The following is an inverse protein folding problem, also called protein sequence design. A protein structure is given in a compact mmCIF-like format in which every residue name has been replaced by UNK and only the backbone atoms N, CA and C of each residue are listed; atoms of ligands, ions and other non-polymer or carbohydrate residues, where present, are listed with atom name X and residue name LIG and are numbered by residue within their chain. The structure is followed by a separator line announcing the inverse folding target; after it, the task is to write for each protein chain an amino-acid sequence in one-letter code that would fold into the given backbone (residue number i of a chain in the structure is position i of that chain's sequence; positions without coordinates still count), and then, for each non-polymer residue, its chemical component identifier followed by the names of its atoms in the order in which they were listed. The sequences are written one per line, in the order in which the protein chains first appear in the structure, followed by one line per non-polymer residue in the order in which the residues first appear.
data_IF_491089223901
#
_entry.id   IF_491089223901
#
_cell.length_a   1.000
_cell.length_b   1.000
_cell.length_c   1.000
_cell.angle_alpha   90.00
_cell.angle_beta   90.00
_cell.angle_gamma   90.00
#
_symmetry.space_group_name_H-M   'P 1'
#
loop_
_entity.id
_entity.type
_entity.pdbx_description
1 polymer ?
#
# COMPACT_ATOMS: atom_id res chain seq x y z
N UNK A 1 3.98 14.25 -5.91
CA UNK A 1 3.88 15.16 -5.22
C UNK A 1 2.48 16.06 -5.53
N UNK A 2 1.63 16.39 -6.89
CA UNK A 2 0.89 16.89 -6.94
C UNK A 2 -0.74 16.75 -6.44
N UNK A 3 -0.99 15.04 -6.86
CA UNK A 3 -1.76 14.07 -6.03
C UNK A 3 -2.02 14.71 -4.65
N UNK A 4 -1.47 14.68 -3.16
CA UNK A 4 -0.92 15.10 -2.31
C UNK A 4 -1.86 15.97 -2.10
N UNK A 5 -1.39 17.45 -2.33
CA UNK A 5 -2.00 18.30 -2.62
C UNK A 5 -3.44 18.47 -2.98
N UNK A 6 -3.68 17.48 -3.86
CA UNK A 6 -5.23 17.53 -4.17
C UNK A 6 -6.09 17.33 -3.25
N UNK A 7 -5.75 16.32 -2.39
CA UNK A 7 -6.13 16.01 -1.11
C UNK A 7 -6.70 16.70 0.29
N UNK A 8 -5.57 17.62 -0.26
CA UNK A 8 -5.32 18.56 1.29
C UNK A 8 -6.77 19.72 1.21
N UNK A 9 -7.10 19.49 0.66
CA UNK A 9 -8.80 20.51 -0.24
C UNK A 9 -9.13 19.81 1.32
N UNK A 10 -10.29 20.67 1.67
CA UNK A 10 -11.80 20.02 1.99
C UNK A 10 -12.89 19.68 1.02
N UNK A 11 -13.39 18.72 1.53
CA UNK A 11 -14.75 17.75 0.90
C UNK A 11 -14.76 17.91 -0.39
N UNK A 12 -13.84 18.33 -1.44
CA UNK A 12 -13.88 18.30 -2.37
C UNK A 12 -13.38 16.75 -3.10
N UNK A 13 -12.43 16.43 -2.21
CA UNK A 13 -11.68 15.10 -2.46
C UNK A 13 -13.02 13.49 -1.87
N UNK A 14 -13.79 13.70 -1.02
CA UNK A 14 -14.29 13.37 -0.65
C UNK A 14 -15.74 13.04 -1.47
N UNK A 15 -16.15 14.23 -1.78
CA UNK A 15 -17.34 14.15 -3.05
C UNK A 15 -16.83 13.85 -4.03
N UNK A 16 -15.59 13.40 -4.89
CA UNK A 16 -14.94 12.94 -5.74
C UNK A 16 -15.03 11.42 -5.55
N UNK A 17 -14.83 10.71 -4.16
CA UNK A 17 -15.00 9.47 -4.45
C UNK A 17 -15.94 8.62 -3.77
N UNK A 18 -17.06 9.36 -3.61
CA UNK A 18 -18.89 9.43 -3.26
C UNK A 18 -19.52 8.98 -4.21
N UNK A 19 -19.04 10.09 -5.48
CA UNK A 19 -19.86 10.49 -6.87
C UNK A 19 -19.92 9.13 -7.30
N UNK A 20 -21.45 9.08 -8.54
CA UNK A 20 -20.74 8.04 -9.25
C UNK A 20 -20.94 6.72 -8.29
N UNK A 21 -21.30 6.15 -7.53
CA UNK A 21 -21.13 5.03 -6.64
C UNK A 21 -20.02 4.89 -6.84
N UNK A 22 -18.92 5.81 -6.57
CA UNK A 22 -17.45 5.47 -5.96
C UNK A 22 -16.62 5.02 -7.50
N UNK A 23 -17.08 5.30 -8.56
CA UNK A 23 -16.32 5.11 -10.25
C UNK A 23 -14.82 6.01 -9.98
N UNK A 24 -14.53 7.09 -9.15
CA UNK A 24 -13.66 7.49 -9.27
C UNK A 24 -12.36 6.62 -8.47
N UNK A 25 -12.75 5.86 -7.32
CA UNK A 25 -12.03 4.92 -6.36
C UNK A 25 -11.70 3.95 -7.60
N UNK A 26 -12.56 3.51 -7.92
CA UNK A 26 -12.73 2.44 -9.12
C UNK A 26 -11.43 2.80 -10.25
N UNK A 27 -11.81 3.92 -10.57
CA UNK A 27 -10.40 3.89 -11.46
C UNK A 27 -8.91 4.32 -10.98
N UNK A 28 -8.83 4.64 -9.67
CA UNK A 28 -8.11 4.87 -8.98
C UNK A 28 -7.18 3.42 -9.10
N UNK A 29 -8.53 2.53 -8.39
CA UNK A 29 -7.71 0.75 -8.35
C UNK A 29 -7.55 0.30 -9.37
N UNK A 30 -8.06 0.82 -10.68
CA UNK A 30 -7.98 -0.13 -12.09
C UNK A 30 -6.45 0.28 -12.69
N UNK A 31 -6.26 2.19 -12.25
CA UNK A 31 -4.91 1.98 -12.78
C UNK A 31 -3.84 1.70 -11.91
N UNK A 32 -3.91 1.08 -11.03
CA UNK A 32 -2.82 0.16 -10.70
C UNK A 32 -2.69 -0.92 -9.92
N UNK A 33 -3.56 -1.93 -10.60
CA UNK A 33 -3.65 -3.03 -10.97
C UNK A 33 -3.12 -4.16 -12.21
N UNK A 34 -3.15 -4.87 -12.36
CA UNK A 34 -2.42 -5.74 -13.48
C UNK A 34 -3.40 -5.76 -14.32
N UNK A 35 -3.22 -5.80 -15.44
CA UNK A 35 -4.42 -6.21 -16.83
C UNK A 35 -5.39 -7.60 -16.31
N UNK A 36 -4.21 -8.58 -16.07
CA UNK A 36 -4.62 -10.06 -15.65
C UNK A 36 -5.68 -10.30 -14.29
N UNK A 37 -5.67 -9.29 -13.68
CA UNK A 37 -6.31 -9.06 -12.41
C UNK A 37 -7.62 -8.66 -12.80
N UNK A 38 -7.33 -7.76 -13.59
CA UNK A 38 -8.72 -6.48 -14.01
C UNK A 38 -9.85 -7.18 -14.67
N UNK A 39 -9.42 -8.48 -15.56
CA UNK A 39 -10.52 -9.42 -16.12
C UNK A 39 -11.07 -10.54 -15.40
N UNK A 40 -10.01 -10.37 -14.17
CA UNK A 40 -10.84 -11.80 -13.75
C UNK A 40 -12.22 -11.56 -12.54
N UNK A 41 -13.25 -12.25 -12.15
CA UNK A 41 -13.90 -12.24 -11.54
C UNK A 41 -13.88 -11.44 -9.80
N UNK A 42 -12.92 -11.97 -9.47
CA UNK A 42 -12.15 -11.39 -8.09
C UNK A 42 -11.64 -9.62 -7.84
N UNK A 43 -11.73 -9.52 -9.28
CA UNK A 43 -11.45 -7.65 -9.39
C UNK A 43 -12.79 -6.82 -9.56
N UNK A 44 -14.08 -7.78 -9.83
CA UNK A 44 -15.17 -7.24 -10.01
C UNK A 44 -16.06 -7.10 -8.45
N UNK A 45 -16.01 -8.23 -7.96
CA UNK A 45 -16.12 -8.38 -6.40
C UNK A 45 -15.50 -7.16 -5.60
N UNK A 46 -14.28 -7.40 -5.78
CA UNK A 46 -13.05 -6.33 -4.63
C UNK A 46 -13.80 -4.49 -5.24
N UNK A 47 -14.07 -5.09 -6.09
CA UNK A 47 -14.15 -3.07 -6.54
C UNK A 47 -16.05 -3.03 -6.01
N UNK A 48 -16.86 -4.02 -6.52
CA UNK A 48 -17.88 -3.97 -5.75
C UNK A 48 -18.26 -3.73 -3.99
N UNK A 49 -16.97 -4.50 -3.40
CA UNK A 49 -16.94 -4.33 -1.29
C UNK A 49 -16.43 -3.22 -1.73
N UNK A 50 -15.37 -2.17 -2.58
CA UNK A 50 -14.94 -1.05 -2.01
C UNK A 50 -15.60 -0.35 -2.53
N UNK A 51 -16.09 0.06 -3.28
CA UNK A 51 -17.77 1.10 -3.50
C UNK A 51 -18.52 1.30 -3.01
N UNK A 52 -18.78 0.22 -1.92
CA UNK A 52 -20.07 -0.27 -0.63
C UNK A 52 -19.23 0.46 0.35
N UNK A 53 -18.12 0.31 0.51
CA UNK A 53 -17.57 0.87 1.35
C UNK A 53 -17.43 2.20 1.47
N UNK A 54 -17.01 2.94 0.46
CA UNK A 54 -16.75 4.35 0.59
C UNK A 54 -17.98 5.34 0.37
N UNK A 55 -19.20 4.50 0.44
CA UNK A 55 -20.50 5.01 0.19
C UNK A 55 -21.08 4.95 2.23
N UNK A 56 -20.50 4.27 3.20
CA UNK A 56 -20.44 4.41 4.61
C UNK A 56 -20.28 5.71 5.26
N UNK A 57 -21.09 6.58 5.36
CA UNK A 57 -20.65 8.03 6.49
C UNK A 57 -19.16 7.99 7.11
N UNK A 58 -18.75 9.09 6.77
CA UNK A 58 -17.21 9.24 7.21
C UNK A 58 -16.22 8.30 6.37
N UNK A 59 -16.17 7.57 5.94
CA UNK A 59 -15.19 6.44 5.00
C UNK A 59 -14.71 6.81 4.85
N UNK A 60 -15.06 7.69 3.10
CA UNK A 60 -13.83 8.95 2.24
C UNK A 60 -13.33 9.56 3.33
N UNK A 61 -13.55 10.29 4.17
CA UNK A 61 -13.27 11.49 5.47
C UNK A 61 -11.89 10.82 6.18
N UNK A 62 -12.42 9.36 6.91
CA UNK A 62 -11.31 8.72 7.57
C UNK A 62 -10.23 8.10 6.64
N UNK A 63 -10.46 8.15 5.42
CA UNK A 63 -9.76 7.37 4.39
C UNK A 63 -8.45 9.04 4.22
N UNK A 64 -9.21 9.82 3.75
CA UNK A 64 -8.31 10.97 3.36
C UNK A 64 -7.57 11.59 4.42
N UNK A 65 -7.60 11.88 5.89
CA UNK A 65 -7.31 11.84 6.81
C UNK A 65 -6.22 11.44 7.00
N UNK A 66 -5.90 10.08 6.77
CA UNK A 66 -4.20 9.59 7.13
C UNK A 66 -3.27 9.78 6.44
N UNK A 67 -3.89 10.12 4.89
CA UNK A 67 -3.21 11.22 3.76
C UNK A 67 -3.00 12.27 4.13
N UNK A 68 -3.73 13.39 4.53
CA UNK A 68 -3.42 14.86 5.07
C UNK A 68 -2.92 14.90 6.55
N UNK A 69 -2.87 13.74 7.66
CA UNK A 69 -2.24 13.68 8.85
C UNK A 69 -0.85 13.42 8.14
N UNK A 70 -0.54 12.28 7.25
CA UNK A 70 0.92 12.18 6.96
C UNK A 70 1.70 13.12 6.18
N UNK A 71 0.96 14.09 5.27
CA UNK A 71 1.24 15.13 4.69
C UNK A 71 1.62 16.40 5.49
N UNK A 72 0.65 16.74 6.24
CA UNK A 72 0.69 18.20 7.64
C UNK A 72 1.70 17.47 8.44
N UNK A 73 1.65 15.96 9.62
CA UNK A 73 2.80 15.96 9.92
C UNK A 73 4.45 16.28 9.61
N UNK A 74 4.74 15.97 8.54
CA UNK A 74 6.15 17.01 7.87
C UNK A 74 6.55 17.88 8.38
N UNK A 75 5.56 18.72 8.59
CA UNK A 75 5.88 20.29 8.98
C UNK A 75 5.66 20.45 10.03
N UNK A 76 5.33 19.57 11.12
CA UNK A 76 5.33 19.64 12.49
C UNK A 76 6.68 19.21 13.04
N UNK A 77 7.34 19.70 14.61
CA UNK A 77 7.80 19.33 14.92
C UNK A 77 8.32 17.78 15.30
N UNK A 78 6.71 17.23 16.01
CA UNK A 78 6.85 15.87 16.38
C UNK A 78 6.91 14.77 15.12
N UNK A 79 6.39 15.24 13.71
CA UNK A 79 6.55 14.46 12.67
C UNK A 79 7.95 14.60 12.15
N UNK A 80 9.03 15.68 12.52
CA UNK A 80 10.03 15.43 12.15
C UNK A 80 10.92 14.63 12.78
N UNK A 81 10.32 14.71 13.95
CA UNK A 81 11.04 13.95 15.70
C UNK A 81 10.71 12.21 15.01
N UNK A 82 9.40 12.29 14.90
CA UNK A 82 9.10 10.67 14.34
C UNK A 82 9.65 10.36 13.06
N UNK A 83 10.03 11.27 12.26
CA UNK A 83 10.29 10.72 10.55
C UNK A 83 12.50 10.89 10.95
N UNK A 84 13.17 11.64 11.88
CA UNK A 84 14.25 10.58 12.30
C UNK A 84 14.46 9.44 13.08
N UNK A 85 13.13 9.25 14.09
CA UNK A 85 13.50 7.94 15.08
C UNK A 85 12.93 6.54 13.82
N UNK A 86 12.32 6.94 12.81
CA UNK A 86 12.43 5.32 11.96
C UNK A 86 13.80 5.32 10.76
N UNK A 87 14.39 6.21 11.28
CA UNK A 87 15.84 6.09 10.07
C UNK A 87 17.04 5.05 11.15
N UNK A 88 16.21 4.10 12.11
CA UNK A 88 17.42 3.74 12.62
C UNK A 88 16.88 2.10 12.53
N UNK A 89 18.10 1.26 11.80
CA UNK A 89 17.60 0.16 11.50
C UNK A 89 17.00 -0.59 12.08
N UNK A 90 16.24 -1.69 11.32
CA UNK A 90 15.27 -2.65 11.85
C UNK A 90 16.23 -3.99 12.81
N UNK A 91 16.19 -4.39 13.30
CA UNK A 91 16.76 -5.77 14.62
C UNK A 91 15.47 -6.63 14.01
N UNK A 92 14.34 -6.65 13.64
CA UNK A 92 13.21 -7.63 13.22
C UNK A 92 13.78 -8.28 12.37
N UNK A 93 13.33 -9.35 11.83
CA UNK A 93 13.22 -9.69 10.45
C UNK A 93 12.02 -9.26 9.78
N UNK A 94 12.58 -8.91 8.61
CA UNK A 94 11.72 -8.01 7.18
C UNK A 94 11.91 -8.78 5.81
N UNK A 95 10.04 -8.67 6.04
CA UNK A 95 10.00 -9.33 4.22
C UNK A 95 9.06 -8.38 3.37
N UNK A 96 9.99 -7.56 2.49
CA UNK A 96 8.86 -6.62 1.62
C UNK A 96 8.80 -7.55 -0.03
N UNK A 97 7.17 -7.24 -0.30
CA UNK A 97 6.90 -7.78 -1.33
C UNK A 97 6.78 -7.01 -2.40
N UNK A 98 6.43 -6.64 -3.32
CA UNK A 98 6.10 -5.82 -4.55
C UNK A 98 5.99 -6.33 -5.85
N UNK A 99 4.52 -6.36 -6.40
CA UNK A 99 4.32 -6.79 -7.67
C UNK A 99 5.26 -6.09 -8.86
N UNK A 100 6.01 -6.98 -9.71
CA UNK A 100 6.60 -6.59 -10.42
C UNK A 100 6.50 -5.92 -11.67
N UNK A 101 4.52 -5.19 -12.08
CA UNK A 101 3.86 -4.30 -12.22
C UNK A 101 3.80 -2.98 -11.67
N UNK A 102 4.25 -2.99 -10.33
CA UNK A 102 3.50 -1.70 -9.90
C UNK A 102 4.23 -0.64 -10.37
N UNK A 103 3.51 0.59 -10.83
CA UNK A 103 4.19 1.69 -11.21
C UNK A 103 4.16 2.66 -10.17
N UNK A 104 3.46 2.35 -9.14
CA UNK A 104 4.52 3.55 -7.78
C UNK A 104 5.39 2.78 -7.21
N UNK A 105 5.91 2.58 -6.62
CA UNK A 105 6.64 1.12 -5.94
C UNK A 105 7.96 1.28 -6.87
N UNK A 106 8.87 2.26 -6.66
CA UNK A 106 10.17 1.82 -7.59
C UNK A 106 11.07 1.51 -7.45
N UNK A 107 11.72 0.88 -8.99
CA UNK A 107 12.23 -0.77 -8.67
C UNK A 107 13.67 -0.77 -8.11
N UNK A 108 13.92 0.80 -7.01
CA UNK A 108 15.41 0.52 -6.52
C UNK A 108 14.53 0.60 -4.97
N UNK A 109 13.59 -0.24 -4.81
CA UNK A 109 13.32 0.18 -3.35
C UNK A 109 14.44 -0.22 -2.44
N UNK A 110 15.09 -1.39 -3.21
CA UNK A 110 15.72 -2.47 -2.23
C UNK A 110 17.08 -2.15 -1.49
N UNK A 111 17.75 -0.73 -2.55
CA UNK A 111 19.02 -0.31 -2.24
C UNK A 111 19.03 1.17 -0.94
N UNK A 112 17.62 1.31 -1.13
CA UNK A 112 17.08 2.42 -0.06
C UNK A 112 16.55 1.80 1.69
N UNK A 113 15.70 0.36 0.88
CA UNK A 113 15.42 -0.04 2.30
C UNK A 113 16.66 -0.45 3.08
N UNK A 114 17.37 -1.18 2.14
CA UNK A 114 18.52 -1.77 2.84
C UNK A 114 19.14 -1.22 4.33
N UNK A 115 19.48 0.17 3.99
CA UNK A 115 19.91 0.90 4.97
C UNK A 115 18.59 0.89 6.61
N UNK A 116 17.79 0.73 6.20
CA UNK A 116 16.76 0.62 7.22
C UNK A 116 16.39 -0.81 7.71
N UNK A 117 16.63 -2.00 6.60
CA UNK A 117 16.54 -3.27 6.93
C UNK A 117 17.63 -4.38 6.14
N UNK A 118 18.58 -4.29 6.85
CA UNK A 118 20.18 -4.87 6.78
C UNK A 118 20.26 -6.45 6.15
N UNK A 119 19.10 -6.85 6.77
CA UNK A 119 18.60 -8.49 7.06
C UNK A 119 17.60 -8.13 6.32
N UNK A 120 16.61 -7.48 5.69
CA UNK A 120 15.56 -7.35 5.11
C UNK A 120 15.52 -8.72 3.46
N UNK A 121 14.40 -9.50 3.79
CA UNK A 121 14.39 -10.49 2.20
C UNK A 121 13.33 -9.29 1.32
N UNK A 122 13.74 -9.52 0.06
CA UNK A 122 12.96 -8.83 -1.09
C UNK A 122 12.16 -9.71 -2.39
N UNK A 123 10.89 -9.86 -2.37
CA UNK A 123 10.51 -10.37 -3.36
C UNK A 123 9.67 -10.21 -4.37
N UNK A 124 9.44 -10.32 -5.80
CA UNK A 124 8.77 -9.77 -6.47
C UNK A 124 7.75 -10.58 -6.84
N UNK A 125 6.29 -10.40 -7.25
CA UNK A 125 4.90 -10.94 -7.38
C UNK A 125 5.31 -10.93 -8.40
N UNK A 126 5.15 -11.99 -9.66
CA UNK A 126 5.09 -11.87 -11.03
C UNK A 126 3.68 -11.47 -11.32
N UNK A 127 3.85 -11.11 -12.37
CA UNK A 127 2.41 -10.60 -12.86
C UNK A 127 1.55 -9.82 -12.15
N UNK A 128 1.65 -9.15 -10.60
CA UNK A 128 0.89 -8.17 -9.98
C UNK A 128 1.54 -6.89 -9.74
N UNK A 129 0.42 -6.48 -9.86
CA UNK A 129 0.36 -4.84 -9.94
C UNK A 129 1.04 -4.44 -8.44
N UNK A 130 -0.28 -2.83 -7.93
CA UNK A 130 0.18 -2.46 -6.71
C UNK A 130 -0.44 -3.24 -5.96
N UNK A 131 -1.95 -3.91 -5.71
CA UNK A 131 -1.88 -4.60 -4.97
C UNK A 131 -1.93 -6.22 -4.66
N UNK A 132 -0.68 -6.59 -4.99
CA UNK A 132 -0.24 -7.58 -4.76
C UNK A 132 -0.48 -9.00 -4.14
N UNK A 133 -1.22 -8.61 -2.79
CA UNK A 133 -2.06 -9.34 -1.88
C UNK A 133 -3.45 -9.74 -2.61
N UNK A 134 -4.20 -8.75 -3.28
CA UNK A 134 -5.44 -9.07 -3.87
C UNK A 134 -5.61 -9.66 -5.14
N UNK A 135 -3.91 -9.33 -6.38
CA UNK A 135 -3.90 -9.90 -7.12
C UNK A 135 -3.44 -11.14 -7.89
N UNK A 136 -2.56 -11.76 -6.38
CA UNK A 136 -1.30 -13.06 -6.43
C UNK A 136 -1.76 -13.51 -5.14
N UNK A 137 -2.82 -13.76 -4.64
CA UNK A 137 -2.38 -13.97 -3.21
C UNK A 137 -2.15 -15.64 -2.87
N UNK A 138 -2.15 -16.19 -3.55
CA UNK A 138 -1.38 -17.20 -3.87
C UNK A 138 0.43 -17.29 -3.82
N UNK A 139 0.96 -16.56 -4.49
CA UNK A 139 2.34 -15.80 -4.43
C UNK A 139 2.84 -15.31 -3.20
N UNK A 140 1.51 -14.24 -2.89
CA UNK A 140 2.09 -13.68 -1.77
C UNK A 140 2.21 -14.98 -0.45
N UNK A 141 1.12 -15.63 -0.10
CA UNK A 141 0.82 -16.18 0.55
C UNK A 141 2.15 -17.64 0.60
N UNK A 142 2.87 -17.91 0.32
CA UNK A 142 3.94 -18.79 -0.54
C UNK A 142 5.14 -18.03 0.20
N UNK A 143 5.58 -16.39 -0.38
CA UNK A 143 6.46 -15.77 0.47
C UNK A 143 6.60 -16.23 2.00
N UNK A 144 5.20 -15.53 1.95
CA UNK A 144 5.09 -14.96 3.65
C UNK A 144 5.63 -16.68 4.38
N UNK A 145 4.54 -17.88 3.98
CA UNK A 145 5.00 -18.75 4.97
C UNK A 145 6.28 -19.24 4.53
N UNK A 146 7.32 -19.27 3.21
CA UNK A 146 8.64 -19.56 3.52
C UNK A 146 9.29 -18.39 4.81
N UNK A 147 8.93 -17.33 4.76
CA UNK A 147 9.81 -16.38 5.23
C UNK A 147 9.38 -16.73 6.94
N UNK A 148 8.49 -16.79 7.48
CA UNK A 148 7.76 -17.22 8.55
C UNK A 148 8.38 -18.44 8.96
N UNK A 149 8.93 -19.87 8.22
CA UNK A 149 9.08 -21.05 8.36
C UNK A 149 10.44 -20.67 8.68
N UNK A 150 11.52 -19.70 8.22
CA UNK A 150 12.40 -19.39 8.12
C UNK A 150 13.17 -18.56 9.60
N UNK A 151 12.08 -17.37 9.87
CA UNK A 151 12.04 -16.73 10.93
C UNK A 151 12.37 -17.99 12.61
N UNK A 152 11.16 -18.67 12.10
CA UNK A 152 10.95 -19.44 14.01
C UNK A 152 11.46 -20.53 13.72
N UNK A 153 12.06 -21.35 12.37
CA UNK A 153 13.20 -22.54 12.57
C UNK A 153 14.24 -21.90 12.94
N UNK A 154 14.67 -20.64 12.93
CA UNK A 154 15.89 -20.13 13.84
C UNK A 154 15.71 -20.12 15.20
N UNK A 155 16.54 -20.99 16.61
CA UNK A 155 16.60 -21.09 17.86
C UNK A 155 16.70 -19.64 18.03
N UNK A 156 15.96 -19.23 18.83
CA UNK A 156 16.31 -17.48 19.81
C UNK A 156 17.45 -17.63 20.31
N UNK A 157 18.65 -17.53 20.04
CA UNK A 157 19.92 -17.55 20.55
C UNK A 157 20.04 -16.19 21.55
#
# INVERSE_FOLDING_TARGET
LPWMLRYQVPIWPERSLTRHDGAELERLVRNRSSAAWQAGEDFAETIGRLRRAIQIPSAAHSALEYQRWAARSQLRGEGRRFMRSMKRPMSVPVLHLRGDGDPYVLADPVNRTRQYAPHGRYASIAGAGHYAHEEAPGQVNDQLTRFLEQVYARPVS
#
